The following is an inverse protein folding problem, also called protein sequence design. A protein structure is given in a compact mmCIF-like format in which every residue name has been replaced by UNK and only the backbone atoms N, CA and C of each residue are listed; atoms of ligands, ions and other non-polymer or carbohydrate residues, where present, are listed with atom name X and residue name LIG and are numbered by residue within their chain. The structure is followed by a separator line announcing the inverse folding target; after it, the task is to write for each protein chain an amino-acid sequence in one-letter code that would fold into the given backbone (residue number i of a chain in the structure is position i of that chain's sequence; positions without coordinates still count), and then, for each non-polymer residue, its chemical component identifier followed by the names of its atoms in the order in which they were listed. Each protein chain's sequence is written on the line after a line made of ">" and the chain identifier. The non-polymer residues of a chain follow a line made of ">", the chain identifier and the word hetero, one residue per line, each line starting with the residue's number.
data_IF_266108332165
#
_entry.id   IF_266108332165
#
_cell.length_a   1.000
_cell.length_b   1.000
_cell.length_c   1.000
_cell.angle_alpha   90.00
_cell.angle_beta   90.00
_cell.angle_gamma   90.00
#
_symmetry.space_group_name_H-M   'P 1'
#
loop_
_entity.id
_entity.type
_entity.pdbx_description
1 polymer ?
#
# COMPACT_ATOMS: atom_id res chain seq x y z
N UNK A 1 13.33 -5.85 -18.10
CA UNK A 1 11.90 -5.29 -18.54
C UNK A 1 11.46 -3.94 -18.47
N UNK A 2 10.93 -3.77 -19.80
CA UNK A 2 10.90 -2.19 -19.76
C UNK A 2 10.72 -1.23 -18.51
N UNK A 3 11.10 0.38 -18.93
CA UNK A 3 10.85 1.07 -17.48
C UNK A 3 9.69 1.39 -17.38
N UNK A 4 9.03 1.50 -15.97
CA UNK A 4 7.44 2.01 -16.03
C UNK A 4 7.49 3.19 -15.07
N UNK A 5 6.63 3.79 -15.56
CA UNK A 5 6.35 5.27 -15.67
C UNK A 5 4.82 5.68 -15.16
N UNK A 6 4.50 6.76 -14.15
CA UNK A 6 3.06 6.75 -13.79
C UNK A 6 2.67 8.21 -14.28
N UNK A 7 1.35 8.64 -15.18
CA UNK A 7 1.32 9.67 -15.61
C UNK A 7 -0.20 9.66 -16.21
N UNK A 8 -0.79 10.52 -15.62
CA UNK A 8 -2.39 10.82 -16.03
C UNK A 8 -2.91 11.59 -17.45
N UNK A 9 -2.08 11.79 -18.17
CA UNK A 9 -1.77 12.88 -19.08
C UNK A 9 -2.01 11.65 -20.48
N UNK A 10 -2.96 10.48 -20.41
CA UNK A 10 -3.50 9.51 -21.79
C UNK A 10 -4.35 9.79 -22.14
N UNK A 11 -4.61 9.88 -23.20
CA UNK A 11 -6.06 10.62 -24.33
C UNK A 11 -6.14 10.19 -25.84
N UNK A 12 -6.51 9.64 -26.45
CA UNK A 12 -6.99 9.46 -28.03
C UNK A 12 -5.28 8.65 -28.40
N UNK A 13 -5.31 7.91 -27.78
CA UNK A 13 -3.98 6.94 -28.26
C UNK A 13 -2.63 7.82 -27.82
N UNK A 14 -2.51 8.79 -27.31
CA UNK A 14 -1.46 9.50 -27.20
C UNK A 14 -0.97 9.58 -25.47
N UNK A 15 0.44 9.69 -24.84
CA UNK A 15 0.57 10.24 -23.87
C UNK A 15 1.48 11.34 -23.58
N UNK A 16 1.41 11.87 -22.48
CA UNK A 16 2.57 12.97 -22.40
C UNK A 16 2.75 12.27 -20.55
N UNK A 17 4.62 12.60 -20.32
CA UNK A 17 5.35 11.96 -19.72
C UNK A 17 6.23 13.23 -19.01
N UNK A 18 6.12 14.43 -17.83
CA UNK A 18 6.50 15.61 -17.71
C UNK A 18 7.54 15.42 -16.14
N UNK A 19 8.13 16.65 -16.19
CA UNK A 19 9.20 16.75 -14.86
C UNK A 19 10.35 15.81 -14.65
N UNK A 20 10.25 15.24 -13.37
CA UNK A 20 11.28 14.26 -13.04
C UNK A 20 11.45 12.81 -13.65
N UNK A 21 10.48 12.87 -13.97
CA UNK A 21 9.78 10.93 -14.65
C UNK A 21 10.32 11.64 -16.22
N UNK A 22 10.05 12.45 -16.67
CA UNK A 22 10.50 12.78 -18.28
C UNK A 22 12.01 12.95 -18.29
N UNK A 23 12.96 13.68 -17.23
CA UNK A 23 14.39 14.33 -17.46
C UNK A 23 14.75 12.60 -16.90
N UNK A 24 14.14 11.89 -15.98
CA UNK A 24 15.10 10.48 -15.94
C UNK A 24 15.13 9.17 -17.10
N UNK A 25 13.90 9.48 -17.70
CA UNK A 25 13.80 9.25 -18.93
C UNK A 25 14.92 9.24 -20.32
N UNK A 26 14.81 10.78 -20.64
CA UNK A 26 15.45 11.28 -21.83
C UNK A 26 17.22 11.44 -20.93
N UNK A 27 17.20 11.35 -20.20
CA UNK A 27 18.44 12.37 -19.77
C UNK A 27 19.71 10.48 -19.06
N UNK A 28 18.99 10.32 -18.20
CA UNK A 28 19.61 9.18 -17.18
C UNK A 28 19.29 7.78 -18.13
N UNK A 29 18.03 7.30 -18.91
CA UNK A 29 18.37 6.11 -19.40
C UNK A 29 18.27 6.04 -20.42
N UNK A 30 18.19 7.55 -20.77
CA UNK A 30 18.71 7.92 -22.60
C UNK A 30 17.85 7.48 -23.73
N UNK A 31 16.56 7.25 -22.97
CA UNK A 31 15.45 6.87 -24.02
C UNK A 31 15.63 7.73 -25.85
N UNK A 32 15.14 6.93 -26.85
CA UNK A 32 15.39 7.50 -28.37
C UNK A 32 13.68 7.32 -28.79
N UNK A 33 14.05 7.86 -29.70
CA UNK A 33 12.76 8.16 -30.57
C UNK A 33 12.34 5.97 -31.02
N UNK A 34 10.76 5.40 -30.84
CA UNK A 34 10.92 4.76 -31.03
C UNK A 34 11.00 3.23 -30.11
N UNK A 35 11.66 4.10 -28.84
CA UNK A 35 12.10 2.84 -27.28
C UNK A 35 10.97 3.05 -26.97
N UNK A 36 10.37 1.59 -26.34
CA UNK A 36 8.75 1.46 -25.75
C UNK A 36 9.45 1.41 -24.43
N UNK A 37 8.34 1.72 -23.42
CA UNK A 37 8.21 2.05 -22.01
C UNK A 37 6.37 1.34 -21.99
N UNK A 38 6.15 1.28 -20.35
CA UNK A 38 5.07 0.95 -19.91
C UNK A 38 4.64 2.22 -19.10
N UNK A 39 3.34 2.80 -19.48
CA UNK A 39 2.80 3.76 -18.75
C UNK A 39 1.80 3.17 -17.84
N UNK A 40 1.60 3.38 -16.39
CA UNK A 40 0.65 3.00 -15.95
C UNK A 40 -0.21 4.22 -15.16
N UNK A 41 -1.39 4.42 -15.50
CA UNK A 41 -2.55 5.39 -15.23
C UNK A 41 -3.00 5.68 -13.53
N UNK A 42 -2.55 4.88 -12.78
CA UNK A 42 -2.67 4.59 -11.25
C UNK A 42 -3.80 4.16 -10.69
N UNK A 43 -4.15 3.55 -11.72
CA UNK A 43 -5.97 2.76 -11.33
C UNK A 43 -5.57 1.54 -12.03
N UNK A 44 -4.55 0.50 -12.15
CA UNK A 44 -4.79 -0.58 -12.55
C UNK A 44 -4.78 -0.52 -13.96
N UNK A 45 -4.31 0.31 -14.80
CA UNK A 45 -4.78 0.37 -16.13
C UNK A 45 -3.08 0.53 -16.37
N UNK A 46 -2.53 -0.34 -17.85
CA UNK A 46 -1.46 -0.22 -18.15
C UNK A 46 -1.16 -0.34 -19.10
N UNK A 47 0.08 0.29 -19.84
CA UNK A 47 -0.55 0.81 -21.81
C UNK A 47 1.31 0.88 -22.00
N UNK A 48 1.13 -0.04 -23.31
CA UNK A 48 2.26 0.20 -23.90
C UNK A 48 2.74 1.03 -24.78
N UNK A 49 3.81 1.95 -24.30
CA UNK A 49 4.04 3.37 -24.99
C UNK A 49 5.53 3.26 -25.73
N UNK A 50 5.00 3.94 -27.12
CA UNK A 50 6.48 4.16 -27.91
C UNK A 50 6.62 5.65 -27.58
N UNK A 51 7.76 5.96 -27.51
CA UNK A 51 8.10 7.49 -27.84
C UNK A 51 8.30 8.06 -29.28
N UNK A 52 7.73 9.07 -29.13
CA UNK A 52 7.58 9.94 -30.12
C UNK A 52 7.70 11.13 -30.37
N UNK A 53 8.56 11.70 -29.17
CA UNK A 53 8.93 13.03 -29.26
C UNK A 53 9.45 13.21 -28.11
N UNK A 54 10.10 14.47 -27.73
CA UNK A 54 11.09 14.99 -26.98
C UNK A 54 10.98 16.92 -26.96
N UNK A 55 10.04 16.74 -25.83
CA UNK A 55 10.04 18.24 -25.69
C UNK A 55 10.84 19.05 -24.43
N UNK A 56 10.32 20.53 -24.08
CA UNK A 56 11.25 20.86 -22.67
C UNK A 56 10.11 20.53 -21.93
N UNK A 57 11.25 19.44 -20.71
CA UNK A 57 11.09 18.95 -19.83
C UNK A 57 9.60 17.31 -20.08
N UNK A 58 9.66 17.16 -21.27
CA UNK A 58 7.97 16.08 -21.55
C UNK A 58 9.21 15.08 -22.94
N UNK A 59 8.01 14.38 -22.19
CA UNK A 59 8.15 12.90 -23.37
C UNK A 59 7.11 12.50 -23.91
N UNK A 60 6.83 12.28 -25.14
CA UNK A 60 5.40 12.27 -25.91
C UNK A 60 5.77 10.61 -26.50
N UNK A 61 4.29 10.03 -25.95
CA UNK A 61 4.44 8.59 -27.00
C UNK A 61 2.79 8.64 -27.70
N UNK A 62 2.74 7.42 -28.17
CA UNK A 62 1.71 6.58 -29.12
C UNK A 62 1.84 5.92 -27.85
N UNK A 63 0.38 5.38 -27.96
CA UNK A 63 0.08 4.02 -26.61
C UNK A 63 -0.98 3.36 -27.24
N UNK A 64 -0.86 2.25 -27.06
CA UNK A 64 -1.59 0.79 -27.55
C UNK A 64 -2.96 0.96 -26.56
N UNK A 65 -3.66 0.13 -27.08
CA UNK A 65 -5.28 0.25 -25.39
C UNK A 65 -4.59 -0.25 -24.65
N UNK A 66 -4.99 0.44 -23.35
CA UNK A 66 -4.89 -0.23 -21.91
C UNK A 66 -5.00 -1.84 -21.67
N UNK A 67 -4.64 -2.27 -20.67
CA UNK A 67 -4.71 -3.50 -20.22
C UNK A 67 -4.68 -3.36 -18.65
N UNK A 68 -5.64 -4.47 -17.75
CA UNK A 68 -5.38 -4.57 -16.60
C UNK A 68 -3.55 -5.10 -16.47
N UNK A 69 -3.03 -3.87 -15.02
CA UNK A 69 -2.03 -4.57 -14.35
C UNK A 69 -2.11 -5.99 -14.26
N UNK A 70 -1.09 -6.86 -14.35
CA UNK A 70 -0.57 -8.56 -13.81
C UNK A 70 -0.39 -8.63 -12.31
N UNK A 71 0.03 -7.12 -12.10
CA UNK A 71 0.86 -6.74 -10.91
C UNK A 71 -0.34 -6.66 -9.63
N UNK A 72 -1.47 -6.22 -9.69
CA UNK A 72 -2.12 -6.09 -8.46
C UNK A 72 -2.83 -7.45 -8.11
N UNK A 73 -2.95 -6.99 -6.65
CA UNK A 73 -3.11 -8.20 -5.38
C UNK A 73 -5.10 -8.38 -6.12
N UNK A 74 -5.69 -9.62 -5.87
CA UNK A 74 -7.09 -10.11 -6.03
C UNK A 74 -7.96 -9.43 -4.64
N UNK A 75 -7.26 -8.97 -3.82
CA UNK A 75 -7.60 -8.36 -2.50
C UNK A 75 -7.63 -6.94 -2.03
N UNK A 76 -8.03 -6.09 -1.56
CA UNK A 76 -7.24 -4.43 -0.80
C UNK A 76 -7.57 -4.82 0.43
N UNK A 77 -5.76 -4.33 0.46
CA UNK A 77 -5.32 -4.69 2.00
C UNK A 77 -5.15 -3.17 2.15
N UNK A 78 -5.48 -2.87 4.01
CA UNK A 78 -5.15 -1.96 4.25
C UNK A 78 -4.36 -1.94 5.35
N UNK A 79 -3.20 -0.98 5.82
CA UNK A 79 -2.92 -1.41 6.94
C UNK A 79 -2.76 -0.32 7.77
N UNK A 80 -3.35 -1.05 8.71
CA UNK A 80 -3.77 0.41 9.87
C UNK A 80 -2.36 0.41 10.59
N UNK A 81 -1.30 1.34 11.32
CA UNK A 81 -0.09 0.77 11.65
C UNK A 81 0.06 1.82 12.99
N UNK A 82 0.20 1.22 14.52
CA UNK A 82 0.53 2.01 15.40
C UNK A 82 1.80 2.80 14.99
N UNK A 83 1.69 4.10 15.54
CA UNK A 83 2.74 4.98 14.95
C UNK A 83 3.94 4.56 15.03
N UNK A 84 4.74 4.15 14.94
CA UNK A 84 6.03 3.83 15.51
C UNK A 84 7.38 5.04 15.72
N UNK A 85 8.48 4.72 16.26
CA UNK A 85 9.20 5.36 16.65
C UNK A 85 10.44 4.88 15.26
N UNK A 86 11.30 6.34 15.08
CA UNK A 86 12.08 6.50 14.00
C UNK A 86 11.78 6.52 12.59
N UNK A 87 12.48 5.39 11.68
CA UNK A 87 12.04 5.46 10.30
C UNK A 87 11.31 4.04 10.08
N UNK A 88 11.04 3.36 10.80
CA UNK A 88 10.30 2.15 10.92
C UNK A 88 9.06 1.88 9.91
N UNK A 89 8.01 3.07 10.12
CA UNK A 89 6.94 3.59 9.34
C UNK A 89 7.76 3.44 7.78
N UNK A 90 8.43 4.09 7.66
CA UNK A 90 9.06 3.82 6.09
C UNK A 90 9.61 2.79 5.72
N UNK A 91 10.36 1.88 6.57
CA UNK A 91 10.17 0.35 5.85
C UNK A 91 9.09 -0.25 6.20
N UNK A 92 7.77 -0.17 6.96
CA UNK A 92 6.93 -0.82 6.67
C UNK A 92 5.94 -0.24 5.14
N UNK A 93 5.62 0.99 5.16
CA UNK A 93 5.25 1.57 3.90
C UNK A 93 6.18 0.94 2.22
N UNK A 94 7.07 0.76 2.16
CA UNK A 94 8.18 0.64 1.46
C UNK A 94 7.90 -0.80 1.18
N UNK A 95 7.84 -2.01 2.01
CA UNK A 95 8.07 -3.29 2.08
C UNK A 95 6.19 -3.71 1.63
N UNK A 96 5.30 -3.05 2.57
CA UNK A 96 4.47 -3.03 2.49
C UNK A 96 3.29 -3.14 1.16
N UNK A 97 4.44 -2.02 -0.20
CA UNK A 97 3.57 -1.85 -1.06
C UNK A 97 3.84 -2.88 -2.01
N UNK A 98 5.66 -3.09 -1.64
CA UNK A 98 6.14 -4.54 -2.46
C UNK A 98 5.31 -5.79 -2.13
N UNK A 99 4.99 -5.68 -1.36
CA UNK A 99 3.44 -6.98 -0.60
C UNK A 99 2.11 -6.94 -1.13
N UNK A 100 2.21 -5.88 -1.80
CA UNK A 100 0.89 -5.52 -2.73
C UNK A 100 -0.48 -5.10 -1.48
N UNK A 101 0.47 -4.33 -0.72
CA UNK A 101 -1.09 -3.29 0.21
C UNK A 101 -0.68 -2.10 -0.43
N UNK A 102 -2.44 -1.65 -0.41
CA UNK A 102 -2.96 -0.31 -1.08
C UNK A 102 -2.95 0.84 -0.36
N UNK A 103 -3.14 0.78 0.68
CA UNK A 103 -3.37 1.60 1.63
C UNK A 103 -2.87 1.65 3.03
N UNK A 104 -2.17 3.34 3.66
CA UNK A 104 -1.62 2.84 4.78
C UNK A 104 -2.14 3.80 5.34
N UNK A 105 -2.29 3.91 7.09
CA UNK A 105 -3.13 4.59 7.78
C UNK A 105 -1.95 4.46 9.41
N UNK A 106 -1.35 5.16 9.27
CA UNK A 106 -0.78 5.60 11.06
C UNK A 106 -1.63 5.79 11.63
N UNK A 107 -1.45 5.60 12.86
CA UNK A 107 -2.20 5.89 13.82
C UNK A 107 -1.69 6.17 15.70
N UNK A 108 -1.78 6.90 16.30
CA UNK A 108 -1.78 6.84 17.85
C UNK A 108 -2.04 5.76 18.52
N UNK A 109 -1.67 4.86 19.55
CA UNK A 109 -2.36 4.00 20.25
C UNK A 109 -1.69 4.67 22.22
N UNK A 110 -2.36 4.02 22.93
CA UNK A 110 -2.21 4.84 24.22
C UNK A 110 -0.56 4.20 24.96
N UNK A 111 -0.09 3.30 23.98
CA UNK A 111 1.25 3.37 24.40
C UNK A 111 2.61 3.95 23.31
N UNK A 112 2.19 4.52 22.36
CA UNK A 112 2.72 5.19 21.48
C UNK A 112 3.56 5.93 21.76
N UNK A 113 4.82 6.15 21.71
CA UNK A 113 5.17 7.23 22.19
C UNK A 113 5.87 8.45 21.19
N UNK A 114 6.15 7.99 20.21
CA UNK A 114 6.35 8.97 18.90
C UNK A 114 5.37 9.64 18.73
N UNK A 115 6.01 11.02 18.97
CA UNK A 115 5.18 12.36 18.46
C UNK A 115 5.51 13.10 17.43
N UNK A 116 5.48 12.90 16.41
CA UNK A 116 5.84 13.56 15.33
C UNK A 116 5.35 15.01 15.07
N UNK A 117 6.88 15.27 15.68
CA UNK A 117 6.22 17.02 14.72
C UNK A 117 6.27 17.30 13.30
N UNK A 118 5.23 18.34 12.88
CA UNK A 118 4.93 18.20 11.18
C UNK A 118 5.01 17.43 10.63
N UNK A 119 3.65 16.76 10.76
CA UNK A 119 3.17 15.86 10.62
C UNK A 119 2.65 15.63 8.97
N UNK A 120 2.71 16.52 8.10
CA UNK A 120 1.83 16.97 7.13
C UNK A 120 3.31 16.85 5.89
N UNK A 121 4.40 16.92 6.79
CA UNK A 121 5.63 17.23 5.49
C UNK A 121 6.04 15.45 5.44
N UNK A 122 6.02 14.82 6.67
CA UNK A 122 6.17 13.39 6.70
C UNK A 122 5.48 12.57 6.16
N UNK A 123 3.89 12.88 6.24
CA UNK A 123 3.16 12.48 5.07
C UNK A 123 3.68 12.33 3.53
N UNK A 124 4.09 13.92 2.99
CA UNK A 124 4.07 13.78 2.02
C UNK A 124 5.56 12.77 1.80
N UNK A 125 6.43 12.87 2.46
CA UNK A 125 7.80 11.73 2.18
C UNK A 125 7.35 10.24 2.51
N UNK A 126 6.18 10.10 2.82
CA UNK A 126 5.60 8.52 3.15
C UNK A 126 5.32 8.59 2.12
N UNK A 127 4.51 9.42 0.67
CA UNK A 127 3.58 8.86 -0.17
C UNK A 127 4.62 8.44 -1.64
N UNK A 128 5.82 10.03 -1.08
CA UNK A 128 6.96 9.73 -2.27
C UNK A 128 7.36 8.18 -1.32
N UNK A 129 7.85 7.64 -0.82
CA UNK A 129 8.67 6.57 0.01
C UNK A 129 7.17 4.77 -0.72
N UNK A 130 6.26 5.41 -0.91
CA UNK A 130 5.14 4.70 -1.75
C UNK A 130 4.97 4.50 -3.50
N UNK A 131 5.13 5.56 -3.61
CA UNK A 131 5.23 5.93 -5.08
C UNK A 131 6.49 5.44 -5.74
N UNK A 132 8.06 5.75 -4.63
CA UNK A 132 8.75 4.78 -5.53
C UNK A 132 9.64 3.34 -5.16
N UNK A 133 8.35 2.84 -4.36
CA UNK A 133 8.29 1.20 -4.22
C UNK A 133 7.52 1.04 -5.25
N UNK A 134 6.39 1.48 -5.48
CA UNK A 134 5.46 0.80 -6.41
C UNK A 134 6.26 0.88 -7.91
N UNK A 135 6.48 1.84 -8.36
CA UNK A 135 7.59 2.33 -9.49
C UNK A 135 8.46 0.65 -9.76
N UNK A 136 8.87 0.65 -8.52
CA UNK A 136 10.15 -0.04 -8.54
C UNK A 136 9.79 -2.09 -8.59
N UNK A 137 8.25 -2.08 -7.81
CA UNK A 137 8.20 -3.62 -7.98
C UNK A 137 7.03 -3.93 -8.62
N UNK A 138 6.94 -2.92 -10.04
CA UNK A 138 6.20 -2.94 -11.18
C UNK A 138 4.34 -2.77 -10.51
N UNK A 139 3.97 -2.24 -9.54
CA UNK A 139 2.52 -2.08 -9.80
C UNK A 139 1.93 -0.71 -10.18
N UNK A 140 0.66 -1.57 -10.67
CA UNK A 140 0.01 -0.39 -11.84
C UNK A 140 -1.07 0.58 -10.41
N UNK A 141 -1.00 0.49 -10.10
CA UNK A 141 -1.80 0.96 -8.91
C UNK A 141 -0.60 1.92 -7.91
N UNK A 142 -0.96 3.30 -7.40
CA UNK A 142 -0.20 4.52 -7.17
C UNK A 142 -1.17 3.95 -5.54
N UNK A 143 -0.47 3.55 -3.98
CA UNK A 143 -0.68 3.49 -2.95
C UNK A 143 -0.70 4.58 -2.43
N UNK A 144 -1.54 4.71 -1.44
CA UNK A 144 -1.58 5.95 -0.05
C UNK A 144 -1.02 6.02 1.26
N UNK A 145 -0.63 6.88 1.56
CA UNK A 145 -0.11 7.13 3.19
C UNK A 145 -1.47 8.01 3.84
N UNK A 146 -2.37 8.13 4.85
CA UNK A 146 -3.03 9.02 5.22
C UNK A 146 -2.48 9.55 6.22
N UNK A 147 -3.04 10.81 6.95
CA UNK A 147 -2.63 11.47 7.84
C UNK A 147 -2.71 10.24 8.97
N UNK A 148 -1.93 10.57 9.62
CA UNK A 148 -1.97 9.80 11.49
C UNK A 148 -3.54 9.95 11.93
N UNK A 149 -3.88 8.62 12.56
CA UNK A 149 -5.26 8.77 13.30
C UNK A 149 -5.00 9.75 14.80
N UNK A 150 -5.73 10.29 15.32
CA UNK A 150 -5.25 10.74 16.44
C UNK A 150 -5.62 9.93 17.87
N UNK A 151 -6.57 8.92 17.61
CA UNK A 151 -6.26 7.75 18.91
C UNK A 151 -6.66 6.29 17.84
N UNK A 152 -6.73 5.41 18.87
CA UNK A 152 -7.12 4.16 18.54
C UNK A 152 -8.75 4.03 18.31
N UNK A 153 -9.32 5.17 19.36
CA UNK A 153 -10.78 5.56 19.15
C UNK A 153 -10.99 5.74 17.37
N UNK A 154 -10.36 6.63 16.79
CA UNK A 154 -11.01 6.88 15.54
C UNK A 154 -10.28 5.27 14.63
N UNK A 155 -9.61 4.67 14.76
CA UNK A 155 -9.28 3.65 14.33
C UNK A 155 -10.55 2.58 14.16
N UNK A 156 -11.50 2.51 15.66
CA UNK A 156 -12.33 1.66 15.43
C UNK A 156 -13.82 2.36 15.18
N UNK A 157 -13.93 3.67 14.64
CA UNK A 157 -14.66 3.87 13.64
C UNK A 157 -14.57 4.06 12.62
N UNK A 158 -13.63 3.51 11.99
CA UNK A 158 -13.61 3.59 10.60
C UNK A 158 -13.45 2.30 10.20
N UNK A 159 -13.95 1.14 11.24
CA UNK A 159 -14.05 -0.30 10.37
C UNK A 159 -14.87 -0.65 10.11
N UNK A 160 -16.07 -0.14 9.64
CA UNK A 160 -17.38 -0.74 9.51
C UNK A 160 -17.03 -0.60 7.77
N UNK A 161 -15.93 0.40 7.29
CA UNK A 161 -15.86 -0.03 5.53
C UNK A 161 -14.94 -1.33 5.13
N UNK A 162 -14.59 -2.61 6.10
CA UNK A 162 -13.57 -3.29 6.07
C UNK A 162 -14.86 -4.68 5.98
N UNK A 163 -14.55 -5.64 4.70
CA UNK A 163 -14.95 -6.79 4.89
C UNK A 163 -14.38 -7.57 5.96
N UNK A 164 -13.42 -7.50 6.19
CA UNK A 164 -12.53 -8.34 7.52
C UNK A 164 -11.80 -7.64 7.79
N UNK A 165 -11.52 -7.35 9.40
CA UNK A 165 -10.97 -6.56 10.27
C UNK A 165 -9.39 -7.49 10.84
N UNK A 166 -8.25 -7.74 10.83
CA UNK A 166 -7.41 -8.52 11.70
C UNK A 166 -6.81 -7.53 12.72
N UNK A 167 -6.46 -7.72 13.52
CA UNK A 167 -6.46 -7.62 14.88
C UNK A 167 -5.19 -8.42 15.49
N UNK A 168 -3.88 -7.86 15.16
CA UNK A 168 -2.50 -8.77 15.12
C UNK A 168 -2.53 -8.39 17.03
N UNK A 169 -2.21 -9.30 17.43
CA UNK A 169 -2.41 -9.34 19.20
C UNK A 169 -1.91 -10.45 20.08
N UNK A 170 -0.81 -10.11 21.03
CA UNK A 170 0.12 -11.24 20.99
C UNK A 170 -0.59 -12.75 21.96
N UNK A 171 -1.54 -11.84 22.42
CA UNK A 171 -2.77 -12.87 23.09
C UNK A 171 -3.09 -14.02 22.35
N UNK A 172 -2.42 -13.89 21.48
CA UNK A 172 -3.33 -15.11 20.55
C UNK A 172 -4.74 -14.79 20.05
N UNK A 173 -5.58 -15.40 18.78
CA UNK A 173 -6.55 -15.30 18.64
C UNK A 173 -7.18 -16.64 17.51
N UNK A 174 -8.05 -16.38 16.38
CA UNK A 174 -8.48 -17.58 15.72
C UNK A 174 -7.39 -17.35 14.68
N UNK A 175 -7.17 -18.66 13.66
CA UNK A 175 -6.28 -19.10 12.50
C UNK A 175 -6.57 -18.02 11.37
N UNK A 176 -5.50 -17.37 11.10
CA UNK A 176 -6.13 -16.72 10.09
C UNK A 176 -6.19 -17.24 8.55
N UNK A 177 -6.08 -18.56 8.17
CA UNK A 177 -6.29 -19.16 7.02
C UNK A 177 -8.37 -19.53 7.27
N UNK A 178 -8.76 -19.66 8.15
CA UNK A 178 -10.03 -20.00 8.45
C UNK A 178 -10.47 -18.78 8.58
N UNK A 179 -10.40 -17.57 8.97
CA UNK A 179 -10.78 -16.34 9.03
C UNK A 179 -11.01 -15.55 7.48
N UNK A 180 -9.78 -16.36 6.46
CA UNK A 180 -10.34 -15.62 5.27
C UNK A 180 -11.32 -16.34 4.98
N UNK A 181 -11.20 -17.67 5.04
CA UNK A 181 -11.80 -18.86 3.69
C UNK A 181 -13.35 -18.11 4.22
N UNK A 182 -13.65 -18.01 5.69
CA UNK A 182 -14.60 -16.95 5.87
C UNK A 182 -15.69 -16.05 5.50
N UNK A 183 -14.67 -15.07 5.07
CA UNK A 183 -14.40 -13.76 4.21
C UNK A 183 -14.85 -13.95 2.92
N UNK A 184 -16.12 -12.97 3.08
CA UNK A 184 -16.29 -12.73 1.59
C UNK A 184 -16.73 -11.17 1.21
N UNK A 185 -16.75 -10.32 0.09
CA UNK A 185 -16.40 -9.57 -0.48
C UNK A 185 -18.28 -8.65 -0.10
N UNK A 186 -18.23 -7.76 0.43
CA UNK A 186 -20.14 -7.29 0.24
C UNK A 186 -20.84 -7.15 -0.76
N UNK A 187 -19.46 -6.61 -1.91
CA UNK A 187 -20.58 -6.19 -2.99
C UNK A 187 -19.97 -6.51 -4.12
N UNK A 188 -19.18 -8.18 -4.09
CA UNK A 188 -18.30 -8.62 -5.21
C UNK A 188 -17.61 -8.58 -6.07
N UNK A 189 -16.72 -7.19 -5.48
CA UNK A 189 -15.55 -7.04 -5.64
C UNK A 189 -14.25 -7.62 -5.45
N UNK A 190 -12.87 -6.75 -4.68
CA UNK A 190 -12.10 -7.27 -4.22
C UNK A 190 -12.22 -7.25 -2.80
N UNK A 191 -12.21 -8.39 -1.78
CA UNK A 191 -12.35 -8.43 -0.41
C UNK A 191 -11.17 -7.38 -0.10
N UNK A 192 -12.04 -6.63 0.80
CA UNK A 192 -11.33 -5.57 0.88
C UNK A 192 -10.92 -5.96 3.05
N UNK A 193 -9.75 -5.77 2.88
CA UNK A 193 -9.25 -6.54 4.43
C UNK A 193 -8.61 -5.52 4.88
N UNK A 194 -8.78 -4.89 6.38
CA UNK A 194 -7.51 -4.15 6.98
C UNK A 194 -7.15 -4.82 7.98
N UNK A 195 -5.83 -5.10 8.47
CA UNK A 195 -4.59 -5.12 9.32
C UNK A 195 -4.44 -4.28 9.93
N UNK A 196 -4.44 -4.52 11.47
CA UNK A 196 -4.46 -3.22 12.37
C UNK A 196 -2.87 -4.06 13.15
N UNK A 197 -2.18 -3.26 13.34
CA UNK A 197 -0.23 -3.49 13.99
C UNK A 197 -0.26 -2.46 15.05
N UNK A 198 0.27 -3.12 16.03
CA UNK A 198 0.58 -2.09 17.33
C UNK A 198 2.01 -1.51 16.91
N UNK A 199 2.29 -0.08 17.84
CA UNK A 199 3.53 0.35 17.63
C UNK A 199 4.70 -0.51 18.71
N UNK A 200 5.92 0.05 19.24
CA UNK A 200 6.78 -0.94 19.91
C UNK A 200 5.98 -1.38 21.85
N UNK A 201 5.30 -0.45 21.77
CA UNK A 201 4.20 -0.49 23.38
C UNK A 201 3.28 -1.79 23.02
N UNK A 202 3.01 -1.97 21.88
CA UNK A 202 1.25 -2.38 21.53
C UNK A 202 0.06 -2.30 21.98
N UNK A 203 -0.70 -2.97 22.64
CA UNK A 203 -2.05 -2.32 22.69
C UNK A 203 -2.30 -2.72 23.90
N UNK A 204 -3.11 -1.25 24.87
CA UNK A 204 -3.45 -1.74 26.35
C UNK A 204 -4.90 -2.74 26.02
N UNK A 205 -5.13 -3.09 27.45
CA UNK A 205 -6.43 -4.69 26.92
C UNK A 205 -7.97 -3.67 26.99
N UNK A 206 -8.03 -2.25 27.01
CA UNK A 206 -9.18 -1.80 26.78
C UNK A 206 -9.46 -1.47 25.21
N UNK A 207 -8.21 -1.19 24.31
CA UNK A 207 -8.04 -1.05 23.13
C UNK A 207 -8.27 -2.27 22.35
N UNK A 208 -8.29 -3.69 22.78
CA UNK A 208 -8.39 -4.87 22.57
C UNK A 208 -9.49 -5.18 22.44
N UNK A 209 -10.12 -4.42 23.81
CA UNK A 209 -11.55 -4.86 23.76
C UNK A 209 -12.59 -3.74 22.81
N UNK A 210 -11.99 -2.68 22.42
CA UNK A 210 -12.89 -1.87 21.61
C UNK A 210 -12.15 -1.87 20.41
N UNK A 211 -11.53 -2.68 19.85
CA UNK A 211 -11.42 -3.42 18.39
C UNK A 211 -12.12 -4.38 18.33
N UNK A 212 -12.33 -5.52 19.15
CA UNK A 212 -13.47 -6.40 19.24
C UNK A 212 -15.20 -6.09 18.97
N UNK A 213 -15.28 -4.89 20.13
CA UNK A 213 -16.67 -4.46 20.11
C UNK A 213 -16.73 -3.96 18.56
N UNK A 214 -16.28 -3.65 18.05
CA UNK A 214 -15.91 -2.42 16.32
C UNK A 214 -15.69 -3.92 15.63
N UNK A 215 -15.79 -5.13 15.71
CA UNK A 215 -16.19 -6.35 14.69
C UNK A 215 -14.65 -6.88 14.56
N UNK A 216 -13.62 -6.41 14.90
CA UNK A 216 -12.37 -6.63 14.40
C UNK A 216 -12.17 -7.94 15.00
N UNK A 217 -11.64 -9.10 14.31
CA UNK A 217 -10.59 -10.10 14.52
C UNK A 217 -9.80 -10.86 15.47
N UNK A 218 -9.19 -10.99 15.95
CA UNK A 218 -7.73 -10.91 16.48
C UNK A 218 -7.35 -12.24 16.53
N UNK A 219 -5.72 -11.87 16.15
CA UNK A 219 -5.22 -12.83 15.05
C UNK A 219 -3.87 -13.20 15.75
N UNK A 220 -3.25 -14.13 16.18
CA UNK A 220 -2.02 -14.88 16.63
C UNK A 220 -1.46 -14.81 15.25
N UNK A 221 0.05 -14.20 15.68
CA UNK A 221 1.48 -14.51 14.99
C UNK A 221 2.51 -15.37 15.06
N UNK A 222 1.73 -16.44 15.60
CA UNK A 222 2.84 -17.49 16.33
C UNK A 222 3.52 -16.85 17.97
N UNK A 223 4.28 -18.48 18.12
CA UNK A 223 4.48 -18.12 19.13
C UNK A 223 5.73 -16.75 19.75
N UNK A 224 6.31 -16.31 18.76
CA UNK A 224 7.53 -15.31 19.12
C UNK A 224 6.76 -13.90 18.65
N UNK A 225 7.02 -13.00 20.00
CA UNK A 225 6.77 -11.68 19.71
C UNK A 225 7.50 -10.76 18.33
N UNK A 226 6.29 -10.28 17.89
CA UNK A 226 7.83 -10.06 16.27
C UNK A 226 7.30 -8.33 16.72
N UNK A 227 8.35 -7.62 16.24
CA UNK A 227 8.95 -6.02 16.23
C UNK A 227 7.57 -5.43 15.56
N UNK A 228 7.29 -4.31 16.03
CA UNK A 228 6.63 -3.28 15.27
C UNK A 228 6.62 -3.15 13.46
N UNK A 229 8.46 -3.51 13.24
CA UNK A 229 8.67 -3.60 12.04
C UNK A 229 7.97 -4.30 11.15
N UNK A 230 8.09 -5.67 11.48
CA UNK A 230 8.09 -7.24 11.41
C UNK A 230 6.93 -7.41 11.38
N UNK A 231 5.81 -7.22 12.34
CA UNK A 231 4.48 -8.18 12.70
C UNK A 231 3.23 -7.52 11.04
N UNK A 232 3.43 -6.11 10.76
CA UNK A 232 2.62 -6.14 9.28
C UNK A 232 3.25 -7.12 8.25
N UNK A 233 4.26 -6.87 8.05
CA UNK A 233 5.25 -7.54 6.58
C UNK A 233 4.59 -9.20 6.91
N UNK A 234 4.93 -9.29 8.18
CA UNK A 234 4.47 -10.95 8.33
C UNK A 234 2.87 -11.03 8.31
N UNK A 235 2.01 -10.97 8.55
CA UNK A 235 0.78 -10.54 8.36
C UNK A 235 0.51 -10.33 6.99
N UNK A 236 1.01 -9.30 6.10
CA UNK A 236 0.40 -9.00 5.04
C UNK A 236 1.30 -10.32 3.91
N UNK A 237 1.88 -10.58 4.29
CA UNK A 237 2.69 -11.64 3.40
C UNK A 237 1.59 -12.98 3.62
N UNK A 238 1.74 -13.64 4.61
CA UNK A 238 0.46 -14.32 4.94
C UNK A 238 -1.20 -14.30 4.36
N UNK A 239 -1.57 -13.27 4.29
CA UNK A 239 -2.58 -13.00 3.69
C UNK A 239 -2.72 -13.21 1.81
N UNK A 240 -1.38 -12.57 1.76
CA UNK A 240 -1.24 -12.38 0.37
C UNK A 240 -0.79 -14.02 0.00
N UNK A 241 -0.59 -14.76 0.53
CA UNK A 241 -0.09 -16.59 0.01
C UNK A 241 -1.24 -17.38 0.27
N UNK A 242 -2.13 -16.87 1.67
CA UNK A 242 -3.44 -17.71 1.54
C UNK A 242 -4.34 -17.06 0.94
N UNK A 243 -4.59 -15.98 -0.20
CA UNK A 243 -5.31 -15.44 -0.81
C UNK A 243 -4.62 -16.14 -2.99
N UNK A 244 -3.87 -16.38 -3.09
CA UNK A 244 -2.89 -17.09 -3.97
C UNK A 244 -2.16 -15.58 -4.96
N UNK A 245 -1.58 -14.57 -3.53
CA UNK A 245 -1.37 -13.46 -4.36
C UNK A 245 0.59 -13.43 -4.36
N UNK A 246 0.64 -14.37 -3.81
CA UNK A 246 2.33 -14.79 -3.70
C UNK A 246 2.41 -16.59 -4.11
N UNK A 247 2.55 -16.59 -5.04
CA UNK A 247 2.54 -17.99 -5.38
C UNK A 247 3.09 -18.09 -6.92
#
# INVERSE_FOLDING_TARGET
>A
MPHRYFTTEISDGTAVLRGADAHHLSRVMRGKLGDTVILCDGSAVEYTATITGFGDETVEFSVEPGYPSAAEPTVDVTLLVGYPKQDKLEQVIRHGVELGCDHFIPFFSRYCVAAPKKEEQKNERYNRIAFEAAKQCGRGVLPDVALPLPNFGAVCRSLDRYDLVLFCYECGGAPLRQLLAEAKPADGEKLKIAIITGAEGGFAAEEAEMAAKAGAKTVGLGPRILRCETAPLAVVSAVMTLTGNLE
#
